data_IF_054679528747
#
_entry.id   IF_054679528747
#
_cell.length_a   1.000
_cell.length_b   1.000
_cell.length_c   1.000
_cell.angle_alpha   90.00
_cell.angle_beta   90.00
_cell.angle_gamma   90.00
#
_symmetry.space_group_name_H-M   'P 1'
#
loop_
_entity.id
_entity.type
_entity.pdbx_description
1 polymer ?
#
# COMPACT_ATOMS: atom_id res chain seq x y z
N UNK A 1 27.55 8.23 -3.29
CA UNK A 1 26.61 7.84 -1.71
C UNK A 1 25.72 7.16 -2.55
N UNK A 2 24.94 6.20 -1.74
CA UNK A 2 24.06 5.02 -2.30
C UNK A 2 23.01 5.79 -2.68
N UNK A 3 22.56 6.92 -3.09
CA UNK A 3 22.15 7.86 -3.95
C UNK A 3 21.98 8.19 -5.44
N UNK A 4 23.43 8.02 -5.22
CA UNK A 4 24.12 8.36 -6.82
C UNK A 4 24.04 7.30 -7.41
N UNK A 5 24.24 5.90 -6.96
CA UNK A 5 23.49 4.39 -7.58
C UNK A 5 22.66 4.06 -7.91
N UNK A 6 21.26 4.62 -7.18
CA UNK A 6 19.71 4.45 -6.84
C UNK A 6 19.38 5.16 -8.15
N UNK A 7 19.93 6.36 -8.67
CA UNK A 7 19.47 7.07 -9.55
C UNK A 7 20.45 6.61 -10.57
N UNK A 8 20.99 6.09 -10.82
CA UNK A 8 21.24 4.87 -12.03
C UNK A 8 20.47 4.14 -12.32
N UNK A 9 19.99 3.34 -11.51
CA UNK A 9 18.95 2.14 -11.66
C UNK A 9 17.47 2.68 -12.03
N UNK A 10 17.03 1.46 -13.10
CA UNK A 10 15.63 1.92 -13.75
C UNK A 10 14.84 2.08 -12.72
N UNK A 11 13.53 3.76 -12.28
CA UNK A 11 12.78 3.56 -11.38
C UNK A 11 12.02 2.22 -10.78
N UNK A 12 11.73 1.28 -11.18
CA UNK A 12 10.67 0.44 -10.65
C UNK A 12 11.71 -0.71 -9.85
N UNK A 13 13.02 -0.30 -10.26
CA UNK A 13 14.66 -1.33 -9.56
C UNK A 13 14.96 -0.55 -7.85
N UNK A 14 14.47 0.79 -8.04
CA UNK A 14 14.95 1.60 -7.05
C UNK A 14 13.52 1.52 -6.01
N UNK A 15 12.25 1.59 -6.25
CA UNK A 15 11.06 1.29 -5.59
C UNK A 15 11.51 -0.01 -5.10
N UNK A 16 11.38 -0.78 -5.46
CA UNK A 16 11.46 -2.19 -4.99
C UNK A 16 12.21 -2.13 -3.82
N UNK A 17 13.33 -2.11 -4.63
CA UNK A 17 14.88 -1.96 -3.14
C UNK A 17 14.03 -1.05 -2.03
N UNK A 18 13.46 -0.19 -2.56
CA UNK A 18 12.76 0.94 -1.20
C UNK A 18 11.79 -0.02 -0.16
N UNK A 19 10.89 -0.68 -0.92
CA UNK A 19 10.00 -1.20 -0.39
C UNK A 19 10.45 -2.41 0.30
N UNK A 20 11.51 -3.29 0.14
CA UNK A 20 11.84 -3.95 0.74
C UNK A 20 12.77 -3.64 1.89
N UNK A 21 13.76 -2.89 1.95
CA UNK A 21 14.53 -2.22 3.15
C UNK A 21 13.27 -1.66 4.40
N UNK A 22 11.95 -1.19 3.65
CA UNK A 22 10.73 -0.38 4.24
C UNK A 22 10.17 -1.72 5.32
N UNK A 23 10.30 -2.61 4.43
CA UNK A 23 9.79 -3.94 4.99
C UNK A 23 10.36 -4.59 6.09
N UNK A 24 11.57 -4.65 5.70
CA UNK A 24 12.33 -5.20 6.41
C UNK A 24 12.27 -4.28 7.93
N UNK A 25 12.81 -2.97 8.21
CA UNK A 25 12.60 -2.21 8.93
C UNK A 25 11.21 -2.13 9.98
N UNK A 26 10.32 -2.45 8.99
CA UNK A 26 9.08 -2.43 9.95
C UNK A 26 8.72 -3.67 10.42
N UNK A 27 9.44 -4.93 10.54
CA UNK A 27 9.46 -5.99 11.31
C UNK A 27 10.47 -5.96 12.59
N UNK A 28 11.49 -5.26 12.35
CA UNK A 28 12.44 -4.88 13.54
C UNK A 28 11.36 -3.75 14.66
N UNK A 29 10.70 -3.04 14.08
CA UNK A 29 9.97 -2.03 14.46
C UNK A 29 8.90 -2.84 15.17
N UNK A 30 8.17 -3.81 14.88
CA UNK A 30 6.46 -4.09 15.51
C UNK A 30 7.38 -5.53 16.80
N UNK A 31 8.47 -6.14 16.23
CA UNK A 31 8.57 -7.20 17.55
C UNK A 31 9.29 -6.74 18.59
N UNK A 32 8.99 -7.04 19.50
CA UNK A 32 9.02 -6.77 20.66
C UNK A 32 10.68 -7.28 21.39
N UNK A 33 10.88 -8.56 20.46
CA UNK A 33 12.69 -9.70 20.41
C UNK A 33 13.20 -9.33 19.60
N UNK A 34 14.41 -9.10 19.78
CA UNK A 34 14.98 -8.80 18.65
C UNK A 34 15.42 -10.41 17.34
N UNK A 35 15.63 -11.48 18.21
CA UNK A 35 15.43 -13.01 17.88
C UNK A 35 14.35 -13.09 17.22
N UNK A 36 13.07 -12.81 17.68
CA UNK A 36 11.87 -13.18 16.71
C UNK A 36 12.01 -12.36 15.78
N UNK A 37 12.21 -11.10 15.79
CA UNK A 37 12.12 -10.63 14.71
C UNK A 37 13.12 -10.93 13.82
N UNK A 38 14.38 -11.68 14.03
CA UNK A 38 15.28 -12.04 12.75
C UNK A 38 14.64 -13.67 12.16
N UNK A 39 14.30 -14.43 12.95
CA UNK A 39 13.29 -15.66 12.49
C UNK A 39 12.20 -15.08 12.00
N UNK A 40 11.47 -14.06 12.18
CA UNK A 40 10.27 -13.69 11.04
C UNK A 40 11.11 -13.41 9.87
N UNK A 41 12.27 -12.49 10.00
CA UNK A 41 12.81 -12.23 8.24
C UNK A 41 13.29 -13.48 7.54
N UNK A 42 13.83 -14.41 8.16
CA UNK A 42 14.32 -15.19 7.53
C UNK A 42 12.80 -16.64 7.66
N UNK A 43 12.18 -16.47 7.86
CA UNK A 43 10.42 -17.58 7.27
C UNK A 43 10.19 -16.37 6.09
N UNK A 44 10.24 -15.39 6.23
CA UNK A 44 9.62 -14.46 4.92
C UNK A 44 10.27 -14.55 3.96
N UNK A 45 12.28 -14.80 3.74
CA UNK A 45 12.88 -15.19 3.00
C UNK A 45 12.64 -16.82 2.38
N UNK A 46 12.21 -17.55 3.09
CA UNK A 46 11.94 -18.94 3.25
C UNK A 46 13.27 -19.72 3.12
N UNK A 47 13.87 -19.28 4.24
CA UNK A 47 14.81 -20.28 4.94
C UNK A 47 14.74 -20.69 6.11
N UNK A 48 13.74 -20.31 6.82
CA UNK A 48 13.05 -20.88 8.03
C UNK A 48 11.67 -21.49 7.79
N UNK A 49 10.97 -22.88 7.70
CA UNK A 49 9.94 -23.02 7.63
C UNK A 49 8.89 -21.78 8.41
N UNK A 50 7.56 -21.74 8.22
CA UNK A 50 6.74 -21.22 8.56
C UNK A 50 5.80 -21.84 9.45
N UNK A 51 5.00 -21.28 10.99
CA UNK A 51 4.19 -22.19 11.06
C UNK A 51 3.38 -22.64 10.47
N UNK A 52 3.07 -23.72 10.41
CA UNK A 52 1.93 -24.64 9.58
C UNK A 52 0.43 -24.84 9.56
N UNK A 53 0.35 -23.88 11.05
CA UNK A 53 -1.17 -24.29 11.07
C UNK A 53 -1.88 -22.62 10.73
N UNK A 54 -1.27 -21.69 10.17
CA UNK A 54 -1.50 -20.26 10.12
C UNK A 54 -1.36 -19.56 8.70
N UNK A 55 -1.42 -20.55 7.92
CA UNK A 55 -1.25 -19.99 6.12
C UNK A 55 -1.98 -20.87 5.27
N UNK A 56 -3.47 -20.42 5.95
CA UNK A 56 -4.57 -20.45 4.31
C UNK A 56 -4.23 -19.07 3.63
N UNK A 57 -3.49 -18.50 2.78
CA UNK A 57 -3.69 -16.96 1.72
C UNK A 57 -5.26 -17.09 1.88
N UNK A 58 -6.56 -17.68 1.36
CA UNK A 58 -7.67 -18.21 1.57
C UNK A 58 -8.73 -17.09 2.46
N UNK A 59 -7.94 -17.26 3.60
CA UNK A 59 -8.50 -16.52 4.99
C UNK A 59 -8.32 -15.11 5.09
N UNK A 60 -7.59 -14.62 4.19
CA UNK A 60 -7.48 -13.17 4.08
C UNK A 60 -7.25 -12.50 2.31
N UNK A 61 -7.03 -13.41 1.74
CA UNK A 61 -7.76 -13.15 0.21
C UNK A 61 -8.90 -13.30 0.13
N UNK A 62 -9.78 -12.45 0.49
CA UNK A 62 -11.01 -12.27 -0.06
C UNK A 62 -11.37 -11.59 -1.30
N UNK A 63 -12.36 -12.31 -2.53
CA UNK A 63 -12.44 -11.63 -3.37
C UNK A 63 -12.64 -10.08 -3.09
N UNK A 64 -12.81 -9.37 -1.94
CA UNK A 64 -12.99 -7.70 -1.41
C UNK A 64 -11.80 -7.46 -1.31
N UNK A 65 -10.71 -8.70 -0.80
CA UNK A 65 -9.12 -7.65 -0.54
C UNK A 65 -8.35 -8.11 -2.12
N UNK A 66 -9.16 -8.88 -2.40
CA UNK A 66 -8.02 -8.96 -3.99
C UNK A 66 -8.64 -7.67 -4.93
N UNK A 67 -10.07 -7.42 -4.80
CA UNK A 67 -10.35 -6.22 -5.66
C UNK A 67 -9.75 -4.70 -5.26
N UNK A 68 -9.59 -4.97 -3.48
CA UNK A 68 -8.63 -3.49 -3.41
C UNK A 68 -7.18 -3.74 -3.47
N UNK A 69 -6.67 -4.93 -3.91
CA UNK A 69 -5.32 -4.89 -4.50
C UNK A 69 -4.96 -4.61 -5.21
N UNK A 70 -6.17 -4.80 -6.39
CA UNK A 70 -6.03 -4.65 -7.61
C UNK A 70 -6.41 -3.26 -8.28
N UNK A 71 -7.07 -2.65 -7.54
CA UNK A 71 -7.44 -1.13 -7.28
C UNK A 71 -6.35 -0.05 -6.89
N UNK A 72 -5.82 -0.78 -5.92
CA UNK A 72 -4.46 0.09 -5.06
C UNK A 72 -3.45 -0.10 -6.33
N UNK A 73 -2.66 -1.16 -6.62
CA UNK A 73 -2.13 -1.75 -7.31
C UNK A 73 -1.96 -0.25 -8.88
N UNK A 74 -3.48 -0.13 -9.31
CA UNK A 74 -3.96 0.71 -10.58
C UNK A 74 -3.85 1.95 -10.44
N UNK A 75 -4.13 2.24 -8.69
CA UNK A 75 -3.66 4.09 -8.58
C UNK A 75 -2.58 3.82 -8.55
N UNK A 76 -1.72 3.21 -7.44
CA UNK A 76 -0.25 3.58 -7.54
C UNK A 76 0.66 3.71 -8.36
N UNK A 77 0.17 2.99 -9.69
CA UNK A 77 0.92 3.23 -10.74
C UNK A 77 0.23 4.43 -11.83
N UNK A 78 -0.92 4.77 -11.07
CA UNK A 78 -1.16 5.91 -12.07
C UNK A 78 -2.02 5.42 -13.19
N UNK A 79 -2.41 4.72 -13.33
CA UNK A 79 -2.86 3.70 -14.70
C UNK A 79 -4.03 4.35 -15.67
N UNK A 80 -4.97 5.49 -14.41
CA UNK A 80 -5.58 6.26 -15.28
C UNK A 80 -5.34 7.42 -16.13
N UNK A 81 -4.27 7.90 -15.93
CA UNK A 81 -3.35 8.62 -16.50
C UNK A 81 -2.85 8.42 -17.74
N UNK A 82 -2.26 7.08 -17.41
CA UNK A 82 -1.94 6.08 -19.09
C UNK A 82 -2.79 6.08 -19.65
N UNK A 83 -4.26 5.20 -19.38
CA UNK A 83 -5.05 5.16 -19.86
C UNK A 83 -5.67 6.05 -20.98
N UNK A 84 -6.15 7.43 -20.38
CA UNK A 84 -6.18 8.79 -20.56
C UNK A 84 -5.64 9.28 -21.45
N UNK A 85 -4.24 9.11 -21.67
CA UNK A 85 -3.12 8.76 -22.83
C UNK A 85 -3.20 8.37 -24.19
N UNK A 86 -3.54 7.16 -23.89
CA UNK A 86 -3.31 5.97 -24.61
C UNK A 86 -4.40 6.00 -25.62
N UNK A 87 -5.48 6.55 -25.00
CA UNK A 87 -7.19 6.19 -25.84
C UNK A 87 -7.08 7.61 -26.27
N UNK A 88 -6.10 8.59 -26.19
CA UNK A 88 -6.53 10.23 -26.80
C UNK A 88 -6.87 11.16 -26.28
N UNK A 89 -7.51 10.83 -25.22
CA UNK A 89 -8.37 11.21 -24.74
C UNK A 89 -7.76 12.48 -24.44
N UNK A 90 -7.55 13.60 -24.78
CA UNK A 90 -7.36 15.09 -24.38
C UNK A 90 -7.74 15.15 -23.10
N UNK A 91 -6.47 14.98 -22.50
CA UNK A 91 -6.80 15.50 -20.78
C UNK A 91 -8.34 15.78 -20.19
N UNK A 92 -9.11 15.51 -20.03
CA UNK A 92 -10.75 15.80 -20.37
C UNK A 92 -10.58 17.09 -19.48
N UNK A 93 -10.25 18.17 -20.46
CA UNK A 93 -10.45 19.58 -20.23
C UNK A 93 -11.92 20.30 -21.08
N UNK A 94 -12.96 19.29 -20.25
CA UNK A 94 -14.85 19.67 -20.28
C UNK A 94 -13.98 20.30 -18.86
N UNK A 95 -13.84 21.80 -19.00
CA UNK A 95 -13.04 22.49 -18.23
C UNK A 95 -14.40 22.92 -17.43
N UNK A 96 -15.13 22.05 -16.21
CA UNK A 96 -15.28 22.80 -15.05
C UNK A 96 -14.24 23.41 -14.19
N UNK A 97 -14.98 24.91 -14.10
CA UNK A 97 -14.66 25.94 -13.65
C UNK A 97 -13.54 24.92 -12.24
N UNK A 98 -12.29 25.97 -12.57
CA UNK A 98 -11.38 25.53 -11.58
C UNK A 98 -12.10 25.47 -9.88
N UNK A 99 -13.32 26.40 -9.44
CA UNK A 99 -13.50 26.01 -8.60
C UNK A 99 -14.72 24.87 -8.31
N UNK A 100 -15.38 24.35 -9.34
CA UNK A 100 -16.10 22.90 -9.48
C UNK A 100 -15.35 22.19 -9.59
N UNK A 101 -14.24 21.69 -10.02
CA UNK A 101 -13.43 20.67 -9.77
C UNK A 101 -12.71 20.73 -8.82
N UNK A 102 -11.79 21.79 -7.81
CA UNK A 102 -11.80 21.98 -6.85
C UNK A 102 -12.55 21.25 -5.43
N UNK A 103 -13.78 21.63 -5.83
CA UNK A 103 -15.06 21.38 -5.01
C UNK A 103 -15.20 19.63 -4.85
N UNK A 104 -15.73 19.71 -6.22
CA UNK A 104 -16.01 18.02 -6.72
C UNK A 104 -14.49 17.15 -6.02
N UNK A 105 -13.47 17.43 -5.97
CA UNK A 105 -12.42 16.72 -5.35
C UNK A 105 -12.51 17.16 -3.82
N UNK A 106 -12.55 18.15 -3.51
CA UNK A 106 -12.53 18.18 -2.11
C UNK A 106 -14.06 17.36 -1.06
N UNK A 107 -14.89 17.13 -2.21
CA UNK A 107 -15.92 16.43 -1.68
C UNK A 107 -15.71 15.19 -1.67
N UNK A 108 -15.36 14.61 -2.78
CA UNK A 108 -14.85 13.21 -3.08
C UNK A 108 -14.02 12.70 -2.07
N UNK A 109 -12.67 13.40 -1.66
CA UNK A 109 -11.78 13.25 -0.70
C UNK A 109 -12.52 13.24 0.80
N UNK A 110 -13.31 13.89 1.11
CA UNK A 110 -14.13 13.96 2.15
C UNK A 110 -15.40 12.97 2.85
N UNK A 111 -15.48 12.62 1.51
CA UNK A 111 -16.44 11.62 1.43
C UNK A 111 -15.31 9.91 1.96
N UNK A 112 -14.91 10.02 0.82
CA UNK A 112 -13.43 8.85 1.13
C UNK A 112 -12.97 9.04 2.29
N UNK A 113 -12.83 10.08 2.87
CA UNK A 113 -12.13 9.71 4.31
C UNK A 113 -13.28 9.27 5.22
N UNK A 114 -14.99 9.56 5.13
CA UNK A 114 -16.12 9.39 5.77
C UNK A 114 -15.95 7.82 5.91
N UNK A 115 -16.28 7.33 4.63
CA UNK A 115 -16.71 5.59 4.06
C UNK A 115 -14.94 4.86 5.12
N UNK A 116 -13.54 5.47 4.85
CA UNK A 116 -12.29 5.06 5.46
C UNK A 116 -12.78 4.84 7.01
N UNK A 117 -12.95 5.80 7.08
CA UNK A 117 -13.52 5.93 8.87
C UNK A 117 -14.24 5.14 9.40
N UNK A 118 -15.32 4.77 8.72
CA UNK A 118 -16.53 3.84 8.88
C UNK A 118 -15.86 2.68 8.87
N UNK A 119 -15.23 2.32 7.84
CA UNK A 119 -14.79 0.57 8.15
C UNK A 119 -13.67 0.61 8.73
N UNK A 120 -12.83 1.20 9.39
CA UNK A 120 -11.85 0.95 10.40
C UNK A 120 -12.66 0.90 11.90
N UNK A 121 -13.91 1.91 11.89
CA UNK A 121 -14.73 1.95 13.38
C UNK A 121 -15.45 0.36 13.03
N UNK A 122 -16.29 0.04 11.96
CA UNK A 122 -16.62 -1.39 11.78
C UNK A 122 -15.95 -2.57 12.03
N UNK A 123 -14.63 -2.70 12.54
CA UNK A 123 -13.67 -3.63 12.16
C UNK A 123 -12.92 -3.73 13.62
N UNK A 124 -13.21 -4.25 14.42
CA UNK A 124 -12.04 -4.30 15.67
C UNK A 124 -10.84 -4.22 15.96
N UNK A 125 -10.36 -3.05 15.19
CA UNK A 125 -9.19 -2.57 15.33
C UNK A 125 -8.79 -2.20 16.10
N UNK A 126 -7.74 -2.73 17.04
CA UNK A 126 -7.12 -2.79 18.64
C UNK A 126 -6.03 -1.85 18.07
N UNK A 127 -6.26 -0.50 18.18
CA UNK A 127 -5.09 0.71 18.12
C UNK A 127 -3.33 -0.30 18.69
N UNK A 128 -3.21 -0.87 17.51
CA UNK A 128 -2.08 -2.08 17.94
C UNK A 128 -0.75 -1.67 18.30
N UNK A 129 0.14 -0.44 17.51
CA UNK A 129 1.48 0.06 17.75
C UNK A 129 1.35 0.43 19.15
N UNK A 130 0.69 1.22 19.69
CA UNK A 130 1.24 2.03 20.89
C UNK A 130 0.46 1.54 22.29
N UNK A 131 -0.09 0.66 22.06
CA UNK A 131 -0.91 0.13 23.37
C UNK A 131 -0.60 -1.08 23.96
N UNK A 132 0.70 -1.95 23.44
CA UNK A 132 0.79 -3.24 23.79
C UNK A 132 2.48 -2.74 24.69
N UNK A 133 2.87 -1.82 24.90
CA UNK A 133 3.67 -1.86 25.92
C UNK A 133 3.31 -1.68 27.18
#
# INVERSE_FOLDING_TARGET
>A
GLGRILSRLPSPIAQVYTLFIVLIAWVFFRMPDLTKAWHFVLTMLGVLPGDSDLYFPDLYLSNATLLALCVGVLGALNVHEMMARWLRIAPSGGTLRPGIRGAFETVGLGLLLILVAMQVASTTYSPFIYFRF
#
